data_IF_685629401196
#
_entry.id   IF_685629401196
#
_cell.length_a   1.000
_cell.length_b   1.000
_cell.length_c   1.000
_cell.angle_alpha   90.00
_cell.angle_beta   90.00
_cell.angle_gamma   90.00
#
_symmetry.space_group_name_H-M   'P 1'
#
loop_
_entity.id
_entity.type
_entity.pdbx_description
1 polymer ?
#
# COMPACT_ATOMS: atom_id res chain seq x y z
N UNK A 1 48.06 10.17 4.62
CA UNK A 1 46.52 10.72 5.54
C UNK A 1 46.00 11.42 4.56
N UNK A 2 46.09 13.02 4.05
CA UNK A 2 45.06 13.78 3.70
C UNK A 2 44.43 12.99 2.50
N UNK A 3 44.64 12.15 1.26
CA UNK A 3 43.99 11.31 -0.02
C UNK A 3 43.40 10.31 0.90
N UNK A 4 43.68 9.83 2.03
CA UNK A 4 42.76 8.76 2.64
C UNK A 4 41.32 9.19 3.05
N UNK A 5 41.70 10.63 3.86
CA UNK A 5 40.23 11.64 3.83
C UNK A 5 39.28 11.47 3.10
N UNK A 6 39.92 12.06 1.31
CA UNK A 6 39.16 12.16 0.44
C UNK A 6 38.43 11.27 0.02
N UNK A 7 39.41 10.11 -0.19
CA UNK A 7 38.66 9.13 -0.35
C UNK A 7 37.72 8.69 0.09
N UNK A 8 37.43 8.59 1.97
CA UNK A 8 36.21 8.10 2.60
C UNK A 8 35.23 8.79 1.96
N UNK A 9 35.46 10.19 1.36
CA UNK A 9 34.58 11.38 1.67
C UNK A 9 33.66 10.81 0.17
N UNK A 10 34.54 10.56 -0.73
CA UNK A 10 33.90 9.75 -1.89
C UNK A 10 33.16 8.99 -2.04
N UNK A 11 32.96 7.41 -0.89
CA UNK A 11 32.76 6.38 -0.36
C UNK A 11 31.36 6.46 0.12
N UNK A 12 31.38 7.47 1.42
CA UNK A 12 30.43 8.17 1.97
C UNK A 12 29.07 8.55 1.20
N UNK A 13 29.91 9.64 0.29
CA UNK A 13 28.65 9.93 -1.09
C UNK A 13 28.33 8.71 -1.77
N UNK A 14 29.06 8.15 -2.19
CA UNK A 14 28.61 6.96 -3.14
C UNK A 14 27.54 6.16 -2.09
N UNK A 15 27.82 5.80 -0.59
CA UNK A 15 26.71 5.14 -0.21
C UNK A 15 25.58 5.57 0.01
N UNK A 16 25.04 7.36 0.51
CA UNK A 16 24.19 8.20 0.33
C UNK A 16 23.92 7.94 -0.76
N UNK A 17 23.96 8.15 -2.31
CA UNK A 17 22.94 7.98 -3.32
C UNK A 17 22.24 6.57 -3.30
N UNK A 18 23.12 5.40 -2.75
CA UNK A 18 22.46 4.05 -2.86
C UNK A 18 21.22 3.87 -2.26
N UNK A 19 21.92 4.10 -0.85
CA UNK A 19 20.61 4.41 -0.05
C UNK A 19 19.51 4.78 -0.49
N UNK A 20 20.02 6.43 -0.74
CA UNK A 20 18.28 7.48 -1.30
C UNK A 20 17.66 6.53 -3.13
N UNK A 21 18.52 5.20 -3.54
CA UNK A 21 18.22 5.14 -4.79
C UNK A 21 16.76 3.81 -4.67
N UNK A 22 16.28 3.31 -3.29
CA UNK A 22 15.57 2.23 -2.95
C UNK A 22 15.10 2.17 -2.06
N UNK A 23 13.72 2.36 -2.15
CA UNK A 23 12.80 1.87 -0.85
C UNK A 23 12.80 0.41 -0.56
N UNK A 24 13.16 -0.31 0.30
CA UNK A 24 12.65 -1.51 0.17
C UNK A 24 11.28 -2.19 0.42
N UNK A 25 11.53 -3.38 -0.58
CA UNK A 25 10.69 -3.81 -1.48
C UNK A 25 10.11 -5.24 -0.94
N UNK A 26 11.18 -6.01 -0.95
CA UNK A 26 11.44 -7.25 -0.73
C UNK A 26 10.90 -7.72 0.59
N UNK A 27 10.16 -8.88 0.59
CA UNK A 27 8.97 -9.49 1.67
C UNK A 27 8.93 -10.48 1.47
N UNK A 28 8.26 -11.35 2.02
CA UNK A 28 7.72 -12.88 2.61
C UNK A 28 6.72 -12.71 1.16
N UNK A 29 6.14 -13.81 0.33
CA UNK A 29 4.87 -13.95 -0.45
C UNK A 29 4.12 -14.81 0.41
N UNK A 30 2.84 -14.37 0.02
CA UNK A 30 1.35 -14.87 0.98
C UNK A 30 0.67 -15.05 -0.11
N UNK A 31 1.05 -16.77 0.05
CA UNK A 31 -0.16 -17.56 -0.71
C UNK A 31 -1.66 -17.25 -0.08
N UNK A 32 -2.46 -16.92 -0.73
CA UNK A 32 -3.82 -16.63 -0.16
C UNK A 32 -4.63 -18.09 -0.64
N UNK A 33 -4.09 -19.01 -1.84
CA UNK A 33 -4.82 -20.17 -1.92
C UNK A 33 -4.76 -21.22 -1.12
N UNK A 34 -3.31 -21.11 -0.47
CA UNK A 34 -3.06 -22.12 0.28
C UNK A 34 -2.64 -22.12 1.77
N UNK A 35 -3.06 -20.71 1.98
CA UNK A 35 -2.84 -19.81 3.66
C UNK A 35 -1.71 -19.99 3.98
N UNK A 36 -0.24 -19.70 3.27
CA UNK A 36 0.99 -20.03 3.79
C UNK A 36 1.96 -19.11 3.20
N UNK A 37 3.04 -18.43 4.04
CA UNK A 37 4.03 -17.74 3.38
C UNK A 37 4.94 -18.70 2.87
N UNK A 38 5.64 -18.37 1.51
CA UNK A 38 6.52 -18.76 0.68
C UNK A 38 7.06 -17.75 -0.05
N UNK A 39 8.34 -18.46 -0.27
CA UNK A 39 9.44 -17.73 -0.74
C UNK A 39 9.46 -16.18 -0.85
N UNK A 40 9.89 -15.23 -1.62
CA UNK A 40 10.29 -13.63 -1.20
C UNK A 40 9.51 -13.01 -3.05
N UNK A 41 9.33 -12.08 -2.39
CA UNK A 41 8.47 -10.94 -3.36
C UNK A 41 9.02 -9.68 -3.50
N UNK A 42 9.32 -9.02 -4.67
CA UNK A 42 10.13 -7.72 -4.69
C UNK A 42 9.63 -7.06 -5.73
N UNK A 43 9.48 -5.81 -6.06
CA UNK A 43 9.24 -4.83 -6.88
C UNK A 43 7.76 -4.41 -7.07
N UNK A 44 6.55 -4.31 -8.61
CA UNK A 44 5.58 -4.87 -8.22
C UNK A 44 4.69 -5.67 -7.97
N UNK A 45 5.17 -6.63 -7.52
CA UNK A 45 4.25 -7.55 -6.70
C UNK A 45 4.07 -7.49 -5.30
N UNK A 46 5.40 -6.86 -4.49
CA UNK A 46 5.41 -6.65 -3.70
C UNK A 46 5.02 -5.44 -2.97
N UNK A 47 4.56 -4.53 -3.68
CA UNK A 47 3.63 -3.54 -4.08
C UNK A 47 2.35 -3.44 -4.07
N UNK A 48 2.04 -4.19 -4.59
CA UNK A 48 0.39 -5.23 -4.82
C UNK A 48 0.24 -5.78 -3.92
N UNK A 49 0.78 -6.57 -2.95
CA UNK A 49 0.82 -7.29 -1.71
C UNK A 49 0.69 -6.14 -0.89
N UNK A 50 1.74 -5.24 -0.76
CA UNK A 50 1.47 -4.35 0.64
C UNK A 50 0.24 -3.22 0.49
N UNK A 51 -0.53 -3.14 -0.87
CA UNK A 51 -1.80 -2.21 -1.00
C UNK A 51 -2.81 -3.26 -0.31
N UNK A 52 -2.87 -4.86 -0.97
CA UNK A 52 -3.92 -5.55 -0.24
C UNK A 52 -3.84 -5.28 1.34
N UNK A 53 -2.56 -5.67 1.80
CA UNK A 53 -2.58 -5.87 3.13
C UNK A 53 -3.05 -4.30 4.11
N UNK A 54 -2.93 -3.02 3.63
CA UNK A 54 -3.39 -1.92 4.04
C UNK A 54 -4.57 -1.73 3.92
N UNK A 55 -5.31 -2.73 2.69
CA UNK A 55 -6.92 -2.43 2.75
C UNK A 55 -7.79 -3.52 3.54
N UNK A 56 -6.65 -4.77 3.75
CA UNK A 56 -7.53 -5.65 4.93
C UNK A 56 -6.89 -5.20 6.57
N UNK A 57 -6.40 -4.17 6.55
CA UNK A 57 -6.22 -3.82 8.20
C UNK A 57 -7.09 -2.62 8.25
N UNK A 58 -8.04 -3.31 9.31
CA UNK A 58 -8.79 -2.12 10.13
C UNK A 58 -8.18 -1.21 11.24
N UNK A 59 -7.74 -0.15 10.69
CA UNK A 59 -6.75 1.79 11.21
C UNK A 59 -7.05 1.39 12.80
N UNK A 60 -6.33 1.53 13.63
CA UNK A 60 -6.53 1.55 14.88
C UNK A 60 -6.79 -0.06 15.72
N UNK A 61 -7.52 -0.75 15.43
CA UNK A 61 -7.16 -2.19 15.60
C UNK A 61 -6.23 -2.65 15.90
N UNK A 62 -5.08 -2.56 15.23
CA UNK A 62 -3.81 -3.59 15.46
C UNK A 62 -2.69 -2.27 16.00
N UNK A 63 -3.09 -1.27 17.01
CA UNK A 63 -2.27 -0.10 17.54
C UNK A 63 -0.96 -0.69 17.94
N UNK A 64 -0.76 -1.88 18.80
CA UNK A 64 0.75 -2.12 19.36
C UNK A 64 1.51 -2.71 18.18
N UNK A 65 1.23 -2.95 17.14
CA UNK A 65 1.71 -3.73 16.02
C UNK A 65 1.79 -2.43 14.64
N UNK A 66 1.24 -1.74 14.48
CA UNK A 66 0.95 -1.00 13.66
C UNK A 66 0.71 0.77 14.19
N UNK A 67 1.39 1.64 13.36
CA UNK A 67 1.15 2.99 13.81
C UNK A 67 -0.21 3.51 13.56
N UNK A 68 -0.50 4.38 14.40
CA UNK A 68 -2.04 4.78 14.02
C UNK A 68 -2.47 5.33 12.75
N UNK A 69 -1.69 5.36 11.58
CA UNK A 69 -1.67 5.50 10.43
C UNK A 69 -2.14 4.82 9.83
N UNK A 70 -1.48 3.37 10.28
CA UNK A 70 -1.59 1.97 8.79
C UNK A 70 -3.06 1.83 8.89
N UNK A 71 -3.85 1.30 7.79
CA UNK A 71 -4.66 0.55 7.44
C UNK A 71 -6.34 1.67 6.99
N UNK A 72 -7.03 1.23 7.41
CA UNK A 72 -8.19 1.90 6.77
C UNK A 72 -9.61 1.68 7.62
N UNK A 73 -10.25 2.57 7.41
CA UNK A 73 -11.43 2.35 8.79
C UNK A 73 -12.83 2.62 7.49
N UNK A 74 -12.99 1.47 8.15
CA UNK A 74 -14.46 1.40 7.03
C UNK A 74 -15.75 0.54 7.66
N UNK A 75 -15.69 0.35 8.59
CA UNK A 75 -16.16 -0.04 9.72
C UNK A 75 -17.98 0.57 10.10
N UNK A 76 -17.36 1.46 10.28
CA UNK A 76 -18.51 2.96 10.65
C UNK A 76 -18.90 3.19 9.24
N UNK A 77 -19.01 2.54 8.14
CA UNK A 77 -19.75 2.74 6.20
C UNK A 77 -20.69 1.69 6.83
N UNK A 78 -20.75 0.57 7.48
CA UNK A 78 -22.00 -0.73 7.43
C UNK A 78 -23.32 0.66 8.29
N UNK A 79 -24.03 0.29 6.97
CA UNK A 79 -25.24 0.77 7.04
C UNK A 79 -25.76 2.49 6.96
N UNK A 80 -24.92 2.76 5.66
CA UNK A 80 -24.54 3.76 5.40
C UNK A 80 -25.12 4.00 4.03
N UNK A 81 -26.24 5.18 3.57
CA UNK A 81 -26.30 4.94 2.09
C UNK A 81 -25.36 4.64 1.43
N UNK A 82 -25.71 3.99 -0.03
CA UNK A 82 -24.63 3.39 -1.36
C UNK A 82 -23.71 4.92 -1.68
N UNK A 83 -24.53 6.09 -1.89
CA UNK A 83 -23.72 6.90 -2.82
C UNK A 83 -22.75 7.82 -1.65
N UNK A 84 -23.35 7.92 -0.50
CA UNK A 84 -22.02 8.38 0.68
C UNK A 84 -20.85 6.96 1.00
N UNK A 85 -21.16 6.11 0.94
CA UNK A 85 -20.57 5.08 1.13
C UNK A 85 -19.06 4.85 -0.26
N UNK A 86 -19.95 5.10 -1.51
CA UNK A 86 -18.79 5.01 -2.52
C UNK A 86 -18.04 5.82 -2.24
N UNK A 87 -18.50 7.66 -2.08
CA UNK A 87 -17.49 8.49 -2.42
C UNK A 87 -16.74 8.50 -0.66
N UNK A 88 -17.06 8.14 -0.07
CA UNK A 88 -15.99 7.90 1.22
C UNK A 88 -15.03 6.99 1.46
N UNK A 89 -15.18 5.87 0.31
CA UNK A 89 -14.39 4.20 0.08
C UNK A 89 -13.22 5.15 -0.60
N UNK A 90 -13.89 6.06 -1.49
CA UNK A 90 -12.82 6.91 -2.54
C UNK A 90 -11.61 7.41 -1.91
N UNK A 91 -12.21 8.44 -1.01
CA UNK A 91 -11.24 8.72 -0.31
C UNK A 91 -10.07 8.72 0.63
N UNK A 92 -11.25 7.36 1.47
CA UNK A 92 -10.19 6.61 2.58
C UNK A 92 -8.71 5.97 1.86
N UNK A 93 -9.76 5.53 0.53
CA UNK A 93 -8.43 4.46 0.20
C UNK A 93 -7.16 5.24 -0.66
N UNK A 94 -7.62 6.44 -0.94
CA UNK A 94 -6.52 7.25 -1.42
C UNK A 94 -5.42 7.94 -0.35
N UNK A 95 -6.45 8.15 0.59
CA UNK A 95 -5.65 8.79 1.42
C UNK A 95 -4.69 7.18 2.43
N UNK A 96 -5.89 6.68 3.00
CA UNK A 96 -4.56 5.43 3.40
C UNK A 96 -3.58 4.48 2.94
N UNK A 97 -3.54 4.85 1.52
CA UNK A 97 -2.20 4.41 0.83
C UNK A 97 -1.31 5.08 0.38
N UNK A 98 -1.68 6.70 0.46
CA UNK A 98 -0.76 7.94 0.13
C UNK A 98 -0.11 8.19 1.50
N UNK A 99 -0.32 7.56 2.84
CA UNK A 99 0.75 7.14 3.65
C UNK A 99 2.26 6.47 3.30
N UNK A 100 2.08 5.71 2.30
CA UNK A 100 3.29 4.92 1.88
C UNK A 100 3.87 6.00 0.78
N UNK A 101 4.78 6.32 1.29
CA UNK A 101 5.95 6.73 0.21
C UNK A 101 6.29 6.61 -1.06
N UNK A 102 6.13 5.43 -1.14
CA UNK A 102 6.27 4.31 -1.92
C UNK A 102 5.41 4.45 -3.53
N UNK A 103 4.05 4.95 -3.21
CA UNK A 103 2.74 5.12 -3.84
C UNK A 103 2.68 6.58 -4.18
N UNK A 104 2.81 7.08 -5.37
CA UNK A 104 2.66 8.16 -5.80
C UNK A 104 1.36 9.16 -5.98
N UNK A 105 0.72 8.56 -7.12
CA UNK A 105 -0.95 8.09 -6.50
C UNK A 105 -1.91 7.26 -7.09
N UNK A 106 -3.06 7.33 -6.55
CA UNK A 106 -4.35 6.79 -6.81
C UNK A 106 -5.15 7.23 -7.90
N UNK A 107 -5.59 6.48 -8.38
CA UNK A 107 -6.10 6.85 -9.69
C UNK A 107 -7.49 5.57 -10.31
N UNK A 108 -8.33 6.20 -11.38
CA UNK A 108 -8.97 5.34 -12.21
C UNK A 108 -9.65 4.66 -11.19
N UNK A 109 -10.46 4.92 -10.22
CA UNK A 109 -11.78 4.63 -9.64
C UNK A 109 -13.16 3.84 -10.24
N UNK A 110 -13.48 2.77 -10.16
CA UNK A 110 -14.41 2.32 -10.42
C UNK A 110 -15.30 1.18 -9.55
N UNK A 111 -16.54 1.49 -9.46
CA UNK A 111 -17.64 0.95 -8.64
C UNK A 111 -18.48 0.03 -8.75
N UNK A 112 -18.47 -1.33 -8.75
CA UNK A 112 -19.63 -1.72 -8.74
C UNK A 112 -20.34 -2.25 -7.84
N UNK A 113 -21.76 -2.28 -8.03
CA UNK A 113 -22.67 -1.87 -6.35
C UNK A 113 -23.47 -3.43 -6.93
N UNK A 114 -23.23 -4.16 -5.09
CA UNK A 114 -23.94 -5.39 -5.12
C UNK A 114 -25.09 -4.57 -4.12
N UNK A 115 -26.02 -5.13 -3.63
CA UNK A 115 -27.63 -5.33 -2.80
C UNK A 115 -26.42 -4.73 -0.99
N UNK A 116 -25.42 -5.37 -0.58
CA UNK A 116 -24.97 -5.04 0.52
C UNK A 116 -23.28 -5.09 0.22
N UNK A 117 -23.07 -4.76 -1.12
CA UNK A 117 -21.71 -4.61 -0.93
C UNK A 117 -20.87 -3.55 -2.38
N UNK A 118 -20.19 -3.06 -2.42
CA UNK A 118 -19.31 -2.09 -3.18
C UNK A 118 -18.23 -2.59 -3.40
N UNK A 119 -18.06 -3.53 -4.61
CA UNK A 119 -16.99 -3.90 -5.42
C UNK A 119 -16.07 -2.61 -5.99
N UNK A 120 -14.44 -2.48 -5.87
CA UNK A 120 -13.73 -1.05 -5.84
C UNK A 120 -13.20 -1.89 -7.01
N UNK A 121 -12.31 -1.07 -7.98
CA UNK A 121 -11.17 -1.10 -8.57
C UNK A 121 -10.27 -0.01 -8.79
N UNK A 122 -9.46 -0.11 -8.91
CA UNK A 122 -8.44 0.76 -8.45
C UNK A 122 -7.33 0.89 -9.39
N UNK A 123 -6.18 2.07 -9.61
CA UNK A 123 -4.59 2.21 -10.08
C UNK A 123 -4.05 2.92 -9.31
N UNK A 124 -2.83 2.04 -8.61
CA UNK A 124 -1.91 2.74 -8.11
C UNK A 124 -0.54 3.10 -8.87
N UNK A 125 0.20 4.43 -9.39
CA UNK A 125 1.00 4.55 -9.29
C UNK A 125 2.18 4.08 -8.44
N UNK A 126 3.28 3.66 -8.62
CA UNK A 126 4.05 3.22 -7.47
C UNK A 126 5.89 3.63 -8.20
N UNK A 127 6.70 3.94 -7.38
CA UNK A 127 7.96 4.38 -8.06
C UNK A 127 8.74 2.46 -8.35
N UNK A 128 7.89 1.80 -8.08
CA UNK A 128 8.04 0.79 -9.32
C UNK A 128 7.01 0.14 -10.13
N UNK A 129 6.06 1.33 -10.90
CA UNK A 129 5.56 1.26 -11.65
C UNK A 129 3.87 1.27 -11.84
N UNK A 130 3.47 1.13 -12.66
CA UNK A 130 1.73 0.85 -11.96
C UNK A 130 1.33 -0.22 -11.52
N UNK A 131 0.13 -0.46 -10.52
CA UNK A 131 -0.31 -1.67 -9.94
C UNK A 131 -1.47 -1.51 -10.16
N UNK A 132 -2.63 -2.17 -10.65
CA UNK A 132 -4.05 -2.81 -10.78
C UNK A 132 -4.48 -3.38 -9.58
N UNK A 133 -5.19 -2.88 -8.39
CA UNK A 133 -6.06 -3.60 -7.81
C UNK A 133 -7.55 -3.97 -8.41
N UNK A 134 -7.88 -5.18 -8.34
CA UNK A 134 -9.63 -5.55 -8.66
C UNK A 134 -10.17 -6.46 -7.88
N UNK A 135 -10.79 -5.77 -7.51
CA UNK A 135 -11.93 -6.84 -7.04
C UNK A 135 -11.98 -6.79 -5.23
N UNK A 136 -11.25 -5.00 -4.66
CA UNK A 136 -11.56 -4.96 -3.05
C UNK A 136 -12.74 -4.84 -2.93
N UNK A 137 -13.78 -5.92 -2.01
CA UNK A 137 -15.12 -5.65 -1.68
C UNK A 137 -15.05 -4.66 -0.13
N UNK A 138 -15.87 -4.15 -0.45
CA UNK A 138 -16.65 -3.03 1.01
C UNK A 138 -18.60 -3.75 1.06
N UNK A 139 -18.18 -3.96 2.24
CA UNK A 139 -19.60 -4.40 2.72
C UNK A 139 -20.33 -2.78 3.41
N UNK A 140 -21.82 -2.92 3.13
CA UNK A 140 -21.92 -1.84 3.66
C UNK A 140 -23.87 -2.09 4.27
#
# INVERSE_FOLDING_TARGET
>A
MIPTIIDNSKEVQEFDIKSDASMPTLTYRIDLKNNRVQNWVDGQEAMKQAIFKVLQTERYRYNKVYSANYGIELVDLIGMPKAFVIAEVERRIREALLWDERILAVKNFTFESNKASVLVQFQCDTIFGQVTINGFEVNF
#
